data_IF_851746711640
#
_entry.id   IF_851746711640
#
_cell.length_a   1.000
_cell.length_b   1.000
_cell.length_c   1.000
_cell.angle_alpha   90.00
_cell.angle_beta   90.00
_cell.angle_gamma   90.00
#
_symmetry.space_group_name_H-M   'P 1'
#
loop_
_entity.id
_entity.type
_entity.pdbx_description
1 polymer ?
#
# COMPACT_ATOMS: atom_id res chain seq x y z
N UNK A 1 -12.35 -4.97 -5.07
CA UNK A 1 -11.66 -4.42 -4.30
C UNK A 1 -10.44 -3.43 -4.87
N UNK A 2 -9.46 -2.65 -4.29
CA UNK A 2 -8.23 -1.74 -4.61
C UNK A 2 -7.13 -3.06 -5.00
N UNK A 3 -7.00 -4.01 -4.16
CA UNK A 3 -6.38 -5.08 -4.90
C UNK A 3 -6.33 -5.84 -6.01
N UNK A 4 -7.41 -6.10 -6.33
CA UNK A 4 -8.04 -6.39 -7.71
C UNK A 4 -7.61 -5.17 -8.81
N UNK A 5 -7.78 -3.97 -8.50
CA UNK A 5 -7.18 -2.83 -9.77
C UNK A 5 -5.51 -2.96 -9.90
N UNK A 6 -5.04 -3.32 -8.28
CA UNK A 6 -3.37 -3.59 -8.53
C UNK A 6 -3.14 -4.82 -9.21
N UNK A 7 -4.09 -6.08 -8.70
CA UNK A 7 -3.64 -6.99 -9.91
C UNK A 7 -3.56 -6.66 -11.29
N UNK A 8 -4.55 -6.47 -11.79
CA UNK A 8 -4.39 -5.71 -13.48
C UNK A 8 -3.41 -4.81 -13.09
N UNK A 9 -3.59 -3.41 -12.97
CA UNK A 9 -2.36 -2.51 -13.16
C UNK A 9 -0.60 -3.60 -12.89
N UNK A 10 -0.54 -4.64 -12.10
CA UNK A 10 0.51 -5.49 -12.84
C UNK A 10 1.04 -5.84 -13.54
N UNK A 11 -0.14 -6.71 -14.35
CA UNK A 11 -0.68 -7.65 -14.93
C UNK A 11 -0.21 -6.61 -16.24
N UNK A 12 -1.04 -5.46 -16.64
CA UNK A 12 -0.77 -4.25 -17.69
C UNK A 12 0.51 -3.50 -17.60
N UNK A 13 1.59 -3.54 -16.41
CA UNK A 13 2.85 -3.24 -16.18
C UNK A 13 3.74 -3.92 -17.50
N UNK A 14 3.67 -5.31 -17.01
CA UNK A 14 4.27 -6.56 -17.42
C UNK A 14 4.80 -6.34 -19.23
N UNK A 15 3.36 -6.07 -19.42
CA UNK A 15 2.58 -5.81 -21.52
C UNK A 15 3.33 -4.46 -21.45
N UNK A 16 3.39 -3.63 -20.96
CA UNK A 16 3.89 -2.19 -21.24
C UNK A 16 2.44 -1.75 -22.22
N UNK A 17 1.53 -2.04 -21.95
CA UNK A 17 -0.11 -1.57 -21.88
C UNK A 17 -0.31 -0.10 -21.81
N UNK A 18 -1.01 0.61 -22.47
CA UNK A 18 -1.34 2.00 -22.71
C UNK A 18 -2.13 2.70 -21.16
N UNK A 19 -2.92 1.64 -20.96
CA UNK A 19 -4.09 2.28 -19.85
C UNK A 19 -3.43 1.79 -18.83
N UNK A 20 -1.91 1.49 -18.23
CA UNK A 20 -1.41 1.30 -17.17
C UNK A 20 -1.56 2.41 -16.57
N UNK A 21 -1.40 3.80 -16.92
CA UNK A 21 -1.25 5.43 -16.53
C UNK A 21 -2.46 5.96 -15.77
N UNK A 22 -3.71 5.35 -16.68
CA UNK A 22 -5.14 5.92 -16.27
C UNK A 22 -5.53 4.55 -15.18
N UNK A 23 -5.26 3.36 -14.99
CA UNK A 23 -5.14 2.49 -14.23
C UNK A 23 -4.69 3.11 -12.94
N UNK A 24 -3.26 3.69 -12.59
CA UNK A 24 -2.26 4.10 -11.85
C UNK A 24 -3.43 5.10 -11.14
N UNK A 25 -3.65 6.02 -11.87
CA UNK A 25 -4.65 7.20 -11.23
C UNK A 25 -5.51 6.97 -10.40
N UNK A 26 -6.50 5.92 -11.00
CA UNK A 26 -7.92 5.81 -10.16
C UNK A 26 -7.65 4.87 -9.32
N UNK A 27 -6.42 4.07 -9.07
CA UNK A 27 -5.77 3.63 -7.57
C UNK A 27 -5.49 4.48 -6.89
N UNK A 28 -4.41 5.35 -7.40
CA UNK A 28 -4.41 6.43 -5.96
C UNK A 28 -5.34 7.34 -5.74
N UNK A 29 -6.03 7.37 -6.49
CA UNK A 29 -7.87 7.80 -6.39
C UNK A 29 -8.55 7.44 -5.11
N UNK A 30 -8.68 6.15 -5.14
CA UNK A 30 -9.38 5.18 -4.19
C UNK A 30 -8.68 5.58 -3.05
N UNK A 31 -6.83 5.10 -2.76
CA UNK A 31 -6.29 5.08 -1.65
C UNK A 31 -6.18 6.87 -0.94
N UNK A 32 -6.99 8.14 -1.77
CA UNK A 32 -7.12 9.04 -1.44
C UNK A 32 -8.50 8.98 -0.37
N UNK A 33 -9.09 8.21 -1.06
CA UNK A 33 -10.65 8.55 -0.70
C UNK A 33 -11.56 7.45 0.03
N UNK A 34 -10.74 6.08 -0.01
CA UNK A 34 -11.46 4.70 1.04
C UNK A 34 -10.15 4.29 1.81
N UNK A 35 -10.55 3.66 2.56
CA UNK A 35 -9.86 3.12 3.67
C UNK A 35 -9.29 2.16 3.22
N UNK A 36 -7.91 1.51 3.03
CA UNK A 36 -7.76 -0.03 2.79
C UNK A 36 -8.24 -0.93 3.91
N UNK A 37 -8.14 -2.00 3.49
CA UNK A 37 -8.24 -3.30 3.90
C UNK A 37 -7.29 -4.30 3.83
N UNK A 38 -6.63 -5.12 4.64
CA UNK A 38 -5.72 -5.98 4.79
C UNK A 38 -5.07 -6.66 3.19
N UNK A 39 -6.24 -6.97 2.62
CA UNK A 39 -5.72 -7.60 1.57
C UNK A 39 -5.27 -6.74 0.05
N UNK A 40 -5.86 -5.17 0.24
CA UNK A 40 -5.50 -4.11 -0.36
C UNK A 40 -4.11 -4.11 -0.13
N UNK A 41 -3.84 -3.51 1.13
CA UNK A 41 -2.18 -3.36 2.13
C UNK A 41 -1.25 -4.46 0.94
N UNK A 42 -1.45 -5.65 1.52
CA UNK A 42 -0.55 -6.82 1.30
C UNK A 42 -0.52 -6.62 -0.73
N UNK A 43 -1.44 -6.34 -1.26
CA UNK A 43 -1.37 -6.57 -2.98
C UNK A 43 -0.48 -4.95 -3.47
N UNK A 44 -0.82 -3.96 -2.43
CA UNK A 44 0.03 -2.92 -2.82
C UNK A 44 1.83 -3.13 -2.80
N UNK A 45 1.78 -3.42 -1.10
CA UNK A 45 3.09 -3.87 -0.79
C UNK A 45 3.75 -5.05 -2.09
N UNK A 46 3.53 -5.99 -2.15
CA UNK A 46 3.71 -6.30 -3.08
C UNK A 46 4.51 -6.39 -4.53
N UNK A 47 4.08 -4.94 -4.78
CA UNK A 47 4.39 -3.77 -5.72
C UNK A 47 6.42 -3.78 -4.98
N UNK A 48 6.08 -3.12 -4.23
CA UNK A 48 8.08 -3.00 -3.70
C UNK A 48 8.15 -1.63 -3.94
N UNK A 49 7.38 -0.78 -4.54
CA UNK A 49 7.50 0.63 -4.93
C UNK A 49 7.94 1.67 -4.20
N UNK A 50 8.39 2.42 -3.71
CA UNK A 50 8.36 3.04 -2.23
C UNK A 50 7.21 4.30 -2.44
N UNK A 51 6.97 4.59 -3.45
CA UNK A 51 5.85 5.50 -3.67
C UNK A 51 4.31 4.56 -3.25
N UNK A 52 4.36 3.63 -3.47
CA UNK A 52 2.94 2.85 -3.61
C UNK A 52 3.03 2.59 -1.89
N UNK A 53 4.03 2.37 -1.22
CA UNK A 53 4.40 2.04 -0.09
C UNK A 53 3.61 3.46 0.74
N UNK A 54 4.47 4.51 0.29
CA UNK A 54 3.91 5.62 1.32
C UNK A 54 2.44 6.12 1.05
N UNK A 55 1.95 6.08 -0.57
CA UNK A 55 0.96 6.11 -0.61
C UNK A 55 -0.37 5.36 0.64
N UNK A 56 0.06 4.02 0.58
CA UNK A 56 -0.62 3.30 2.13
C UNK A 56 -0.39 3.30 3.22
N UNK A 57 0.79 3.86 3.91
CA UNK A 57 1.20 4.90 4.78
C UNK A 57 0.02 6.18 5.01
N UNK A 58 0.15 7.20 4.29
CA UNK A 58 -0.68 7.94 4.13
C UNK A 58 -2.34 7.40 4.40
N UNK A 59 -2.99 6.42 3.74
CA UNK A 59 -4.11 6.07 3.97
C UNK A 59 -4.26 5.57 5.43
N UNK A 60 -2.94 4.55 5.52
CA UNK A 60 -3.75 4.10 7.22
C UNK A 60 -3.58 4.86 8.22
N UNK A 61 -2.67 6.16 8.25
CA UNK A 61 -2.68 7.56 8.96
C UNK A 61 -4.28 7.89 8.85
N UNK A 62 -4.34 8.13 7.35
CA UNK A 62 -5.08 9.46 7.38
C UNK A 62 -6.97 8.99 7.94
N UNK A 63 -7.27 7.19 7.68
CA UNK A 63 -8.07 6.99 7.65
C UNK A 63 -8.13 6.28 9.26
N UNK A 64 -7.12 6.10 10.38
CA UNK A 64 -6.29 5.47 11.36
C UNK A 64 -7.01 4.11 11.05
N UNK A 65 -6.42 3.50 10.14
CA UNK A 65 -6.63 2.50 9.94
C UNK A 65 -6.27 1.02 11.08
N UNK A 66 -5.04 1.23 11.61
CA UNK A 66 -4.77 0.29 12.41
C UNK A 66 -5.86 0.20 13.37
N UNK A 67 -6.34 1.21 14.05
CA UNK A 67 -7.61 1.58 15.54
C UNK A 67 -8.69 0.40 15.10
N UNK A 68 -8.98 0.07 13.83
CA UNK A 68 -10.11 -0.84 13.31
C UNK A 68 -10.08 -2.15 13.25
N UNK A 69 -10.80 -2.27 14.55
CA UNK A 69 -10.76 -3.85 14.73
C UNK A 69 -11.93 -4.87 13.41
N UNK A 70 -11.35 -6.22 13.18
CA UNK A 70 -10.11 -6.56 13.48
C UNK A 70 -9.08 -6.19 12.71
N UNK A 71 -9.29 -5.20 11.39
CA UNK A 71 -8.37 -5.32 10.10
C UNK A 71 -7.05 -4.59 10.49
N UNK A 72 -7.20 -3.41 11.62
CA UNK A 72 -6.68 -2.95 12.01
C UNK A 72 -5.03 -3.95 12.61
N UNK A 73 -4.80 -4.45 13.49
CA UNK A 73 -4.40 -5.70 13.93
C UNK A 73 -3.22 -6.59 12.63
N UNK A 74 -4.09 -6.95 11.92
CA UNK A 74 -3.57 -7.79 10.86
C UNK A 74 -2.61 -6.88 9.81
N UNK A 75 -3.27 -5.72 9.91
CA UNK A 75 -2.27 -4.67 8.88
C UNK A 75 -0.97 -4.48 9.36
N UNK A 76 -1.21 -4.09 11.27
CA UNK A 76 -0.03 -4.10 12.23
C UNK A 76 0.94 -5.31 11.69
N UNK A 77 0.34 -5.94 12.14
CA UNK A 77 1.09 -7.37 12.19
C UNK A 77 1.72 -7.79 10.84
N UNK A 78 1.45 -7.20 9.57
CA UNK A 78 1.60 -7.58 8.59
C UNK A 78 3.19 -6.67 8.14
N UNK A 79 3.11 -5.58 8.46
CA UNK A 79 4.02 -4.34 8.48
C UNK A 79 4.97 -4.86 9.15
N UNK A 80 4.73 -4.82 10.41
CA UNK A 80 6.24 -5.51 11.25
C UNK A 80 6.96 -6.82 10.74
N UNK A 81 5.66 -7.66 10.30
CA UNK A 81 6.66 -8.81 9.43
C UNK A 81 7.35 -8.06 8.20
N UNK A 82 6.81 -7.39 7.33
CA UNK A 82 7.55 -6.79 6.32
C UNK A 82 8.73 -6.43 6.60
N UNK A 83 8.64 -5.55 7.56
CA UNK A 83 10.00 -4.46 8.51
C UNK A 83 11.08 -5.25 8.40
N UNK A 84 11.02 -6.55 9.31
CA UNK A 84 12.00 -7.61 10.01
C UNK A 84 12.73 -8.25 8.39
N UNK A 85 12.21 -8.22 7.07
CA UNK A 85 12.55 -8.56 5.87
C UNK A 85 13.65 -7.60 5.12
N UNK A 86 12.88 -6.16 5.51
CA UNK A 86 13.85 -4.94 5.04
C UNK A 86 15.65 -5.05 5.94
N UNK A 87 16.51 -4.81 5.22
CA UNK A 87 17.52 -4.07 6.36
C UNK A 87 17.42 -3.08 6.52
N UNK A 88 18.32 -2.24 7.76
CA UNK A 88 18.06 -1.38 8.51
C UNK A 88 17.72 0.13 7.87
N UNK A 89 18.07 0.18 6.41
CA UNK A 89 17.38 1.67 6.04
C UNK A 89 16.64 1.62 5.34
N UNK A 90 16.11 0.61 5.54
CA UNK A 90 14.72 -0.15 4.55
C UNK A 90 13.70 0.26 5.50
N UNK A 91 14.01 -0.31 6.11
CA UNK A 91 13.13 -0.22 7.31
C UNK A 91 12.35 1.13 7.84
N UNK A 92 13.46 1.88 8.40
CA UNK A 92 13.81 3.43 9.17
C UNK A 92 13.20 3.68 7.75
N UNK A 93 13.45 3.67 6.42
CA UNK A 93 12.71 4.94 5.24
C UNK A 93 10.68 4.34 5.81
N UNK A 94 10.46 3.10 5.78
CA UNK A 94 9.17 3.19 5.92
C UNK A 94 8.09 3.34 7.03
N UNK A 95 9.33 3.36 8.42
CA UNK A 95 8.93 4.18 9.55
C UNK A 95 8.84 5.55 9.56
N UNK A 96 9.90 5.82 8.91
CA UNK A 96 9.85 7.58 8.38
C UNK A 96 8.49 8.24 7.34
N UNK A 97 8.26 7.08 6.40
CA UNK A 97 6.50 7.42 5.81
C UNK A 97 6.03 7.52 6.48
N UNK A 98 5.20 6.67 7.35
CA UNK A 98 4.34 6.55 8.38
C UNK A 98 4.49 7.89 9.14
N UNK A 99 5.67 8.29 9.51
CA UNK A 99 5.79 9.89 10.41
C UNK A 99 5.62 10.36 10.14
N UNK A 100 5.70 10.79 8.84
CA UNK A 100 5.54 12.34 7.91
C UNK A 100 4.09 12.23 7.58
N UNK A 101 3.21 11.90 7.96
CA UNK A 101 1.56 11.81 7.99
C UNK A 101 0.27 12.00 8.92
#
# INVERSE_FOLDING_TARGET
>A
TISDAVKIYRSLMRIGALEVEALCEKIKYRLRNEPVNEVDVQSIWALQFPDWIDAVMRNIVRFNVLNMQPAGGYIDLFIEAELLQYHDRGAARVVDMYERH
#
